data_IF_918608821111
#
_entry.id   IF_918608821111
#
_cell.length_a   1.000
_cell.length_b   1.000
_cell.length_c   1.000
_cell.angle_alpha   90.00
_cell.angle_beta   90.00
_cell.angle_gamma   90.00
#
_symmetry.space_group_name_H-M   'P 1'
#
loop_
_entity.id
_entity.type
_entity.pdbx_description
1 polymer ?
#
# COMPACT_ATOMS: atom_id res chain seq x y z
N UNK A 1 -9.93 31.93 33.34
CA UNK A 1 -9.22 30.50 32.56
C UNK A 1 -9.54 30.32 31.33
N UNK A 2 -7.77 30.91 30.49
CA UNK A 2 -8.70 30.17 29.24
C UNK A 2 -8.29 28.94 28.65
N UNK A 3 -9.73 27.99 28.27
CA UNK A 3 -8.89 26.39 27.81
C UNK A 3 -8.16 27.18 26.76
N UNK A 4 -6.89 26.40 26.91
CA UNK A 4 -6.07 26.11 25.69
C UNK A 4 -6.88 24.80 24.82
N UNK A 5 -7.46 25.15 23.69
CA UNK A 5 -7.58 24.47 22.96
C UNK A 5 -6.20 23.48 22.31
N UNK A 6 -6.05 22.44 22.91
CA UNK A 6 -3.90 21.57 22.77
C UNK A 6 -5.18 21.32 21.42
N UNK A 7 -4.61 21.98 20.50
CA UNK A 7 -4.53 21.63 18.59
C UNK A 7 -4.03 19.84 18.83
N UNK A 8 -5.01 19.25 18.55
CA UNK A 8 -4.29 17.09 18.19
C UNK A 8 -3.70 17.36 17.32
N UNK A 9 -2.35 17.47 17.58
CA UNK A 9 -1.29 16.89 16.03
C UNK A 9 -1.62 16.28 15.66
N UNK A 10 -2.20 16.28 14.00
CA UNK A 10 -2.33 15.74 13.30
C UNK A 10 -0.97 14.78 12.86
N UNK A 11 -1.44 13.13 13.13
CA UNK A 11 -0.07 12.18 12.17
C UNK A 11 0.48 13.03 10.82
N UNK A 12 1.17 13.50 10.47
CA UNK A 12 1.83 14.09 8.92
C UNK A 12 1.57 12.67 7.68
N UNK A 13 1.08 12.10 6.78
CA UNK A 13 0.73 11.51 6.01
C UNK A 13 2.46 11.68 4.88
N UNK A 14 2.63 10.08 4.54
CA UNK A 14 3.52 10.82 3.88
C UNK A 14 3.34 9.11 2.62
N UNK A 15 4.13 9.77 1.53
CA UNK A 15 3.88 8.50 0.23
C UNK A 15 5.56 8.17 -0.17
N UNK A 16 5.50 7.11 -1.03
CA UNK A 16 7.03 6.42 -1.26
C UNK A 16 7.31 7.56 -2.09
N UNK A 17 7.21 8.65 -2.90
CA UNK A 17 7.67 9.76 -3.65
C UNK A 17 8.67 10.59 -2.33
N UNK A 18 7.92 10.44 -1.24
CA UNK A 18 8.16 11.46 -0.09
C UNK A 18 8.65 10.92 0.90
N UNK A 19 8.93 10.10 0.42
CA UNK A 19 10.01 8.65 1.77
C UNK A 19 11.13 8.84 2.33
N UNK A 20 11.89 9.10 0.83
CA UNK A 20 13.51 9.62 0.96
C UNK A 20 13.82 10.44 2.24
N UNK A 21 12.86 11.83 1.33
CA UNK A 21 13.17 13.10 1.93
C UNK A 21 12.77 13.47 3.20
N UNK A 22 11.33 13.05 3.94
CA UNK A 22 10.28 13.07 4.66
C UNK A 22 11.27 11.55 5.87
N UNK A 23 11.86 11.02 5.38
CA UNK A 23 12.02 10.02 6.83
C UNK A 23 13.77 9.82 6.57
N UNK A 24 14.31 9.35 5.65
CA UNK A 24 15.84 8.63 4.96
C UNK A 24 16.69 10.18 5.36
N UNK A 25 16.64 11.38 5.04
CA UNK A 25 17.17 12.84 5.20
C UNK A 25 16.77 13.65 6.55
N UNK A 26 15.74 12.77 7.13
CA UNK A 26 15.20 13.27 8.19
C UNK A 26 16.37 13.85 9.52
N UNK A 27 16.63 15.26 9.96
CA UNK A 27 17.62 15.23 11.02
C UNK A 27 17.10 14.39 12.35
N UNK A 28 16.19 14.37 12.59
CA UNK A 28 15.63 13.48 13.86
C UNK A 28 14.97 12.03 13.67
N UNK A 29 14.97 11.11 14.54
CA UNK A 29 13.99 10.35 14.52
C UNK A 29 13.13 10.08 13.77
N UNK A 30 12.49 9.46 13.48
CA UNK A 30 11.45 9.31 12.65
C UNK A 30 10.76 7.93 12.91
N UNK A 31 9.35 8.23 13.61
CA UNK A 31 8.49 6.66 13.57
C UNK A 31 7.58 6.78 12.42
N UNK A 32 7.47 6.14 11.39
CA UNK A 32 6.58 5.11 10.50
C UNK A 32 5.57 4.54 10.74
N UNK A 33 4.26 4.81 10.87
CA UNK A 33 3.16 3.55 11.20
C UNK A 33 2.83 3.84 10.01
N UNK A 34 2.85 2.19 9.47
CA UNK A 34 2.71 1.77 8.28
C UNK A 34 0.82 1.05 8.36
N UNK A 35 -0.15 1.93 8.23
CA UNK A 35 -1.13 1.33 8.56
C UNK A 35 -2.69 1.02 6.85
N UNK A 36 -3.63 0.74 7.04
CA UNK A 36 -4.44 0.60 6.15
C UNK A 36 -5.97 0.94 6.61
N UNK A 37 -6.89 1.75 6.13
CA UNK A 37 -8.02 2.20 6.44
C UNK A 37 -8.94 1.42 6.89
N UNK A 38 -8.84 0.12 6.56
CA UNK A 38 -9.61 -1.49 6.79
C UNK A 38 -8.77 -2.25 8.07
N UNK A 39 -7.67 -1.80 8.68
CA UNK A 39 -6.89 -2.12 9.96
C UNK A 39 -7.46 -1.26 10.59
N UNK A 40 -8.82 -2.24 11.64
CA UNK A 40 -9.24 -1.77 12.86
C UNK A 40 -7.98 -1.30 14.00
N UNK A 41 -7.26 -2.12 14.06
CA UNK A 41 -6.01 -2.08 15.06
C UNK A 41 -5.02 -1.00 14.70
N UNK A 42 -4.80 -0.72 13.31
CA UNK A 42 -4.17 0.57 13.10
C UNK A 42 -4.88 2.19 13.52
N UNK A 43 -6.36 1.60 13.17
CA UNK A 43 -7.24 3.21 13.72
C UNK A 43 -7.37 3.28 15.53
N UNK A 44 -7.02 2.00 15.85
CA UNK A 44 -7.03 2.41 17.33
C UNK A 44 -5.94 2.87 17.80
N UNK A 45 -4.88 2.87 17.09
CA UNK A 45 -3.10 2.88 17.51
C UNK A 45 -3.03 4.40 16.91
N UNK A 46 -3.81 5.18 16.46
CA UNK A 46 -3.32 6.44 15.86
C UNK A 46 -3.30 7.58 16.99
N UNK A 47 -4.65 7.15 17.91
CA UNK A 47 -4.21 8.29 18.93
C UNK A 47 -3.14 8.35 20.20
N UNK A 48 -2.86 6.78 19.84
CA UNK A 48 -1.37 6.24 20.96
C UNK A 48 -0.58 7.35 20.23
N UNK A 49 -0.28 7.12 18.53
CA UNK A 49 0.86 7.76 18.25
C UNK A 49 0.82 9.16 18.38
N UNK A 50 0.04 9.72 18.45
CA UNK A 50 -0.80 11.12 18.50
C UNK A 50 0.16 11.79 19.54
N UNK A 51 -0.31 10.54 20.62
CA UNK A 51 0.83 11.18 22.41
C UNK A 51 1.97 10.85 22.20
N UNK A 52 2.74 10.10 21.66
CA UNK A 52 3.98 9.55 21.11
C UNK A 52 4.61 11.12 20.82
N UNK A 53 3.66 11.29 19.89
CA UNK A 53 4.04 12.65 18.60
C UNK A 53 4.12 13.79 19.73
N UNK A 54 3.45 13.84 20.67
CA UNK A 54 2.79 15.66 21.45
C UNK A 54 4.05 15.34 22.54
N UNK A 55 4.27 14.25 23.53
CA UNK A 55 5.28 14.07 24.34
C UNK A 55 6.83 14.26 23.95
N UNK A 56 7.11 13.97 22.27
CA UNK A 56 8.52 13.85 21.88
C UNK A 56 8.48 14.84 20.71
N UNK A 57 7.64 15.83 21.12
CA UNK A 57 7.49 16.86 20.03
C UNK A 57 9.12 17.93 19.71
N UNK A 58 9.27 17.68 18.80
CA UNK A 58 10.45 18.47 18.40
C UNK A 58 11.88 17.57 18.68
N UNK A 59 11.58 16.30 18.92
CA UNK A 59 12.68 15.17 19.24
C UNK A 59 12.73 14.29 17.90
N UNK A 60 11.14 13.77 18.03
CA UNK A 60 11.08 12.78 16.84
C UNK A 60 10.15 13.09 16.10
N UNK A 61 9.80 12.97 15.04
CA UNK A 61 8.94 13.18 13.50
C UNK A 61 7.87 11.66 14.01
N UNK A 62 6.27 11.81 13.95
CA UNK A 62 5.48 10.73 13.47
C UNK A 62 4.85 11.09 12.59
N UNK A 63 5.20 9.99 11.48
CA UNK A 63 4.45 10.15 10.11
C UNK A 63 3.74 9.12 9.99
N UNK A 64 3.13 8.78 8.84
CA UNK A 64 2.22 7.70 8.85
C UNK A 64 1.69 7.54 7.34
N UNK A 65 1.99 5.89 6.91
CA UNK A 65 2.16 5.57 5.34
C UNK A 65 0.73 4.27 5.35
N UNK A 66 -0.08 5.00 4.03
CA UNK A 66 -0.78 4.00 4.07
C UNK A 66 -0.44 2.72 3.47
N UNK A 67 -0.41 1.65 3.55
CA UNK A 67 0.24 0.52 3.04
C UNK A 67 -0.18 -0.11 1.56
N UNK A 68 -1.90 0.49 1.30
CA UNK A 68 -2.90 0.42 -0.06
C UNK A 68 -2.03 1.34 -0.68
N UNK A 69 -1.85 2.49 -0.61
CA UNK A 69 -1.01 3.24 -1.63
C UNK A 69 0.46 3.57 -1.77
N UNK A 70 1.38 2.81 -0.68
CA UNK A 70 2.57 2.67 -0.93
C UNK A 70 3.28 1.38 -1.01
N UNK A 71 2.91 0.65 -1.58
CA UNK A 71 3.57 -0.66 -1.63
C UNK A 71 5.40 -0.86 -1.60
N UNK A 72 6.17 -0.24 -2.48
CA UNK A 72 7.02 0.36 -2.65
C UNK A 72 8.39 0.28 -1.12
N UNK A 73 7.41 1.09 -0.23
CA UNK A 73 7.79 1.08 1.05
C UNK A 73 7.71 -0.01 1.74
N UNK A 74 6.30 -0.61 1.86
CA UNK A 74 6.13 -1.61 2.45
C UNK A 74 6.68 -3.14 1.95
N UNK A 75 6.88 -2.92 0.26
CA UNK A 75 7.94 -4.28 0.17
C UNK A 75 9.44 -4.27 0.65
N UNK A 76 9.96 -2.68 0.76
CA UNK A 76 11.33 -2.02 1.03
C UNK A 76 11.35 -3.15 1.97
N UNK A 77 10.76 -2.61 3.27
CA UNK A 77 10.92 -2.93 4.57
C UNK A 77 10.28 -3.99 4.93
N UNK A 78 9.53 -5.07 4.24
CA UNK A 78 9.26 -6.47 4.49
C UNK A 78 8.64 -6.24 5.51
N UNK A 79 7.08 -5.40 5.41
CA UNK A 79 6.43 -4.95 6.35
C UNK A 79 5.30 -6.22 5.82
N UNK A 80 4.76 -7.40 6.46
CA UNK A 80 4.04 -8.26 6.32
C UNK A 80 2.95 -8.25 7.22
N UNK A 81 2.72 -7.40 8.43
CA UNK A 81 1.38 -7.68 8.59
C UNK A 81 0.58 -5.68 9.48
N UNK A 82 0.14 -5.37 9.75
CA UNK A 82 -0.28 -3.96 10.07
C UNK A 82 -0.89 -4.49 11.31
N UNK A 83 -1.01 -2.99 12.01
CA UNK A 83 0.13 -2.30 12.16
C UNK A 83 1.86 -2.89 12.09
N UNK A 84 2.17 -2.04 11.43
CA UNK A 84 3.97 -2.09 11.95
C UNK A 84 4.54 -0.61 11.68
N UNK A 85 5.33 -0.15 12.90
CA UNK A 85 5.69 1.02 13.04
C UNK A 85 7.02 0.81 12.61
N UNK A 86 8.05 1.69 12.34
CA UNK A 86 9.15 1.26 11.81
C UNK A 86 9.70 2.44 12.53
N UNK A 87 11.03 2.34 13.10
CA UNK A 87 11.97 3.45 13.67
C UNK A 87 13.27 3.77 12.56
N UNK A 88 12.78 5.08 11.93
CA UNK A 88 14.22 5.61 11.36
C UNK A 88 15.05 6.62 12.63
N UNK A 89 16.93 6.55 11.96
CA UNK A 89 17.53 7.26 12.89
C UNK A 89 18.73 7.37 12.16
N UNK A 90 18.98 8.79 11.03
CA UNK A 90 19.92 9.01 10.41
C UNK A 90 19.89 8.12 8.88
N UNK A 91 18.68 8.06 8.86
CA UNK A 91 18.55 7.31 7.26
C UNK A 91 18.12 5.96 7.70
N UNK A 92 18.84 5.51 8.23
CA UNK A 92 19.09 3.90 8.72
C UNK A 92 17.69 3.16 9.32
N UNK A 93 16.89 2.34 9.22
CA UNK A 93 16.18 1.22 9.75
C UNK A 93 16.80 1.01 11.51
N UNK A 94 16.40 1.51 12.39
CA UNK A 94 16.95 0.42 13.64
C UNK A 94 16.17 -0.43 14.34
N UNK A 95 14.57 0.32 14.15
CA UNK A 95 13.96 -1.38 14.57
C UNK A 95 12.51 -1.21 14.21
N UNK A 96 11.49 -2.06 14.64
CA UNK A 96 10.21 -2.17 14.12
C UNK A 96 9.50 -2.89 15.56
N UNK A 97 8.11 -2.00 15.43
CA UNK A 97 7.05 -2.73 16.46
C UNK A 97 6.25 -3.29 15.34
N UNK A 98 5.62 -4.88 15.51
CA UNK A 98 4.25 -5.19 14.59
C UNK A 98 3.31 -5.68 15.61
N UNK A 99 2.15 -4.86 15.55
CA UNK A 99 1.25 -4.95 16.25
C UNK A 99 1.11 -4.25 17.19
N UNK A 100 -0.51 -3.59 17.30
CA UNK A 100 -0.86 -2.28 18.08
C UNK A 100 -0.44 -2.78 19.36
N UNK A 101 0.61 -1.69 20.16
CA UNK A 101 0.80 -1.72 21.19
C UNK A 101 0.95 -0.49 22.32
N UNK A 102 0.59 -0.39 23.48
CA UNK A 102 0.71 0.58 24.29
C UNK A 102 2.02 1.80 24.16
N UNK A 103 2.12 2.82 24.70
CA UNK A 103 2.40 4.09 24.29
C UNK A 103 3.86 3.91 24.84
N UNK A 104 3.98 3.10 26.28
CA UNK A 104 5.43 2.92 26.83
C UNK A 104 6.07 1.50 25.75
N UNK A 105 5.40 1.13 25.15
CA UNK A 105 6.46 -0.02 24.31
C UNK A 105 7.08 1.25 23.21
N UNK A 106 6.26 2.41 22.40
CA UNK A 106 6.93 2.81 22.09
C UNK A 106 7.85 4.00 22.22
N UNK A 107 7.58 4.58 23.72
CA UNK A 107 8.86 5.04 24.26
C UNK A 107 10.14 4.22 24.39
N UNK A 108 10.09 2.95 25.11
CA UNK A 108 11.02 1.96 25.09
C UNK A 108 11.80 2.30 23.69
N UNK A 109 11.07 1.89 22.40
CA UNK A 109 11.87 1.61 21.46
C UNK A 109 12.48 3.28 20.83
N UNK A 110 11.88 4.09 21.34
CA UNK A 110 12.56 5.42 20.93
C UNK A 110 14.15 5.95 21.98
N UNK A 111 13.63 5.38 23.46
CA UNK A 111 14.81 5.88 24.39
C UNK A 111 16.32 5.66 23.57
N UNK A 112 16.84 4.17 23.74
CA UNK A 112 18.31 4.03 23.15
C UNK A 112 18.92 5.06 22.04
N UNK A 113 17.83 5.48 21.37
CA UNK A 113 18.13 6.40 19.74
C UNK A 113 18.22 7.89 20.38
N UNK A 114 17.27 8.05 21.35
CA UNK A 114 17.52 9.77 22.03
C UNK A 114 18.31 10.02 22.96
N UNK A 115 18.96 8.39 23.81
CA UNK A 115 20.16 8.35 24.63
C UNK A 115 21.56 8.97 23.93
N UNK A 116 21.59 7.87 22.71
CA UNK A 116 22.42 8.09 22.17
C UNK A 116 22.85 9.08 21.15
N UNK A 117 21.75 10.06 20.79
CA UNK A 117 21.86 11.27 20.55
C UNK A 117 22.28 12.45 21.36
N UNK A 118 21.80 12.47 22.68
CA UNK A 118 21.99 13.44 23.95
C UNK A 118 23.61 13.30 23.66
N UNK A 119 23.63 11.93 23.99
CA UNK A 119 25.24 11.11 24.68
C UNK A 119 26.71 12.20 23.49
N UNK A 120 25.81 12.56 21.97
CA UNK A 120 26.61 13.29 20.88
C UNK A 120 27.40 11.58 20.26
N UNK A 121 27.09 10.43 20.79
CA UNK A 121 27.68 9.29 19.86
C UNK A 121 27.56 9.06 18.57
N UNK A 122 28.49 8.49 17.64
CA UNK A 122 28.57 8.45 16.45
C UNK A 122 27.61 7.94 15.64
N UNK A 123 27.44 8.38 14.69
CA UNK A 123 25.82 7.56 13.88
C UNK A 123 26.76 6.33 13.15
N UNK A 124 25.71 5.47 13.56
CA UNK A 124 26.51 4.41 12.77
C UNK A 124 26.20 4.31 11.74
N UNK A 125 27.64 3.91 10.73
CA UNK A 125 27.16 4.03 9.38
C UNK A 125 25.85 3.53 8.71
N UNK A 126 25.11 4.44 7.83
CA UNK A 126 24.32 3.65 7.56
C UNK A 126 24.35 2.44 6.59
N UNK A 127 23.50 1.60 7.22
CA UNK A 127 23.78 0.48 5.78
C UNK A 127 23.71 0.87 4.58
N UNK A 128 24.76 -0.19 4.06
CA UNK A 128 25.19 -0.15 2.54
C UNK A 128 24.23 0.68 1.32
N UNK A 129 24.57 1.59 0.99
CA UNK A 129 23.20 2.91 0.21
C UNK A 129 22.16 1.44 -0.54
N UNK A 130 21.48 0.69 0.14
CA UNK A 130 20.26 0.00 -0.72
C UNK A 130 20.09 1.58 -1.85
N UNK A 131 20.42 0.97 -2.98
CA UNK A 131 20.73 1.68 -4.30
C UNK A 131 19.48 2.94 -4.58
N UNK A 132 20.26 4.00 -4.82
CA UNK A 132 19.84 5.11 -4.83
C UNK A 132 18.22 4.94 -5.05
N UNK A 133 17.41 5.27 -4.39
CA UNK A 133 15.94 5.59 -4.10
C UNK A 133 15.51 6.43 -5.38
N UNK A 134 16.30 7.75 -5.54
CA UNK A 134 15.79 8.29 -7.19
C UNK A 134 16.26 7.14 -8.39
N UNK A 135 16.85 6.15 -8.70
CA UNK A 135 17.45 5.68 -9.42
C UNK A 135 16.16 4.60 -10.07
N UNK A 136 15.08 4.65 -9.21
CA UNK A 136 13.86 4.02 -10.04
C UNK A 136 13.14 5.25 -10.95
N UNK A 137 12.86 5.49 -11.73
CA UNK A 137 11.98 6.25 -12.73
C UNK A 137 10.62 5.46 -12.00
N UNK A 138 9.22 6.93 -12.20
CA UNK A 138 8.24 6.25 -11.76
C UNK A 138 8.20 4.85 -12.83
N UNK A 139 7.47 3.90 -12.26
CA UNK A 139 7.10 2.41 -13.28
C UNK A 139 7.83 2.54 -14.41
N UNK A 140 9.50 2.03 -14.53
CA UNK A 140 9.82 1.19 -15.43
C UNK A 140 8.84 0.27 -15.31
N UNK A 141 7.43 0.16 -14.97
CA UNK A 141 6.88 -1.21 -15.77
C UNK A 141 8.31 -1.64 -16.83
N UNK A 142 8.47 -2.92 -17.12
CA UNK A 142 9.43 -3.37 -18.30
C UNK A 142 8.45 -3.58 -19.69
N UNK A 143 9.02 -3.05 -20.73
CA UNK A 143 8.31 -2.99 -21.71
C UNK A 143 7.42 -4.47 -22.04
N UNK A 144 7.98 -5.30 -21.60
CA UNK A 144 7.16 -6.38 -21.29
C UNK A 144 5.97 -6.40 -20.43
N UNK A 145 5.60 -5.92 -19.26
CA UNK A 145 4.56 -5.90 -18.50
C UNK A 145 3.48 -4.76 -19.07
N UNK A 146 4.28 -3.26 -19.80
CA UNK A 146 3.15 -2.87 -20.65
C UNK A 146 2.78 -4.00 -22.04
N UNK A 147 3.31 -4.46 -22.41
CA UNK A 147 2.72 -5.44 -23.54
C UNK A 147 1.84 -6.05 -23.22
N UNK A 148 2.11 -7.11 -21.99
CA UNK A 148 0.93 -7.58 -21.28
C UNK A 148 0.15 -7.01 -20.93
N UNK A 149 -0.14 -5.90 -19.99
CA UNK A 149 -1.00 -5.31 -19.76
C UNK A 149 -1.82 -4.34 -21.09
N UNK A 150 -1.24 -3.97 -22.34
CA UNK A 150 -1.89 -3.95 -23.59
C UNK A 150 -2.83 -5.64 -23.82
N UNK A 151 -2.26 -6.45 -23.57
CA UNK A 151 -2.96 -7.25 -24.10
C UNK A 151 -4.07 -7.67 -23.41
N UNK A 152 -4.07 -7.73 -22.46
CA UNK A 152 -5.20 -7.93 -21.41
C UNK A 152 -6.28 -6.59 -21.89
N UNK A 153 -6.09 -5.96 -22.14
CA UNK A 153 -6.85 -4.45 -22.07
C UNK A 153 -7.77 -4.93 -23.67
N UNK A 154 -6.81 -5.24 -24.46
CA UNK A 154 -7.25 -5.22 -25.63
C UNK A 154 -7.75 -7.08 -26.24
N UNK A 155 -8.41 -7.26 -24.38
CA UNK A 155 -9.13 -8.88 -25.16
C UNK A 155 -10.18 -9.07 -25.86
N UNK A 156 -10.40 -9.62 -26.73
CA UNK A 156 -11.23 -9.33 -28.09
C UNK A 156 -12.74 -10.09 -26.88
N UNK A 157 -13.20 -10.84 -25.64
CA UNK A 157 -14.04 -11.04 -25.06
C UNK A 157 -13.71 -10.41 -23.72
N UNK A 158 -14.98 -10.27 -22.70
CA UNK A 158 -15.03 -9.94 -21.70
C UNK A 158 -13.71 -10.75 -20.67
N UNK A 159 -12.79 -10.12 -20.38
CA UNK A 159 -11.30 -10.40 -19.47
C UNK A 159 -11.90 -10.09 -17.76
N UNK A 160 -11.46 -11.44 -16.96
CA UNK A 160 -11.47 -10.43 -15.68
C UNK A 160 -10.16 -10.39 -15.22
N UNK A 161 -9.88 -9.57 -14.71
CA UNK A 161 -7.89 -9.16 -13.96
C UNK A 161 -8.61 -9.28 -12.53
N UNK A 162 -7.88 -9.67 -11.81
CA UNK A 162 -8.31 -9.57 -10.49
C UNK A 162 -6.23 -9.51 -9.97
N UNK A 163 -6.77 -8.37 -9.31
CA UNK A 163 -5.50 -7.76 -8.43
C UNK A 163 -5.53 -8.13 -6.78
N UNK A 164 -4.83 -9.15 -6.44
CA UNK A 164 -4.94 -9.61 -5.20
C UNK A 164 -3.78 -9.19 -4.39
N UNK A 165 -3.49 -8.74 -3.12
CA UNK A 165 -2.47 -8.68 -1.71
C UNK A 165 -2.75 -9.90 -0.85
N UNK A 166 -1.16 -10.83 -0.82
CA UNK A 166 -1.14 -11.84 -0.07
C UNK A 166 -1.08 -11.41 1.31
N UNK A 167 -0.73 -10.45 1.41
CA UNK A 167 -0.70 -9.69 2.83
C UNK A 167 -1.70 -8.93 3.69
N UNK A 168 -3.11 -8.81 3.01
CA UNK A 168 -4.15 -8.32 2.87
C UNK A 168 -5.04 -9.40 3.58
N UNK A 169 -6.04 -8.96 4.89
CA UNK A 169 -7.27 -10.18 5.17
C UNK A 169 -8.02 -10.09 4.14
N UNK A 170 -8.53 -8.59 3.86
CA UNK A 170 -9.38 -8.30 2.71
C UNK A 170 -9.14 -8.89 1.56
N UNK A 171 -8.03 -9.28 0.95
CA UNK A 171 -7.93 -9.61 -0.51
C UNK A 171 -7.37 -10.97 -0.26
N UNK A 172 -7.25 -11.43 1.06
CA UNK A 172 -7.96 -13.08 0.94
C UNK A 172 -9.22 -13.54 0.97
N UNK A 173 -9.74 -13.14 1.82
CA UNK A 173 -11.53 -13.42 1.74
C UNK A 173 -12.26 -13.31 0.54
N UNK A 174 -11.92 -11.96 -0.21
CA UNK A 174 -12.42 -11.45 -2.01
C UNK A 174 -11.90 -12.10 -2.78
N UNK A 175 -10.27 -13.33 -2.32
CA UNK A 175 -9.53 -14.05 -3.51
C UNK A 175 -10.78 -15.27 -3.56
N UNK A 176 -11.55 -15.49 -2.12
CA UNK A 176 -12.17 -17.17 -2.14
C UNK A 176 -13.58 -16.80 -3.09
N UNK A 177 -13.83 -15.48 -3.19
CA UNK A 177 -15.18 -15.33 -3.75
C UNK A 177 -14.82 -15.33 -5.29
N UNK A 178 -13.06 -14.52 -5.66
CA UNK A 178 -12.97 -14.95 -7.18
C UNK A 178 -13.15 -16.07 -7.49
N UNK A 179 -12.40 -17.21 -6.64
CA UNK A 179 -12.41 -18.33 -7.08
C UNK A 179 -13.27 -19.20 -7.46
N UNK A 180 -14.26 -18.71 -6.61
CA UNK A 180 -15.35 -19.94 -6.51
C UNK A 180 -16.11 -18.88 -8.46
N UNK A 181 -16.27 -17.92 -8.41
CA UNK A 181 -16.47 -17.29 -9.44
C UNK A 181 -15.59 -17.84 -10.98
N UNK A 182 -13.88 -17.90 -10.84
CA UNK A 182 -13.88 -19.07 -11.99
C UNK A 182 -13.84 -20.31 -11.76
N UNK A 183 -14.12 -21.24 -10.68
CA UNK A 183 -15.25 -22.31 -10.58
C UNK A 183 -16.35 -22.53 -11.77
N UNK A 184 -17.40 -21.13 -11.56
CA UNK A 184 -18.54 -21.59 -11.50
C UNK A 184 -18.57 -20.92 -13.01
N UNK A 185 -17.60 -20.68 -13.51
CA UNK A 185 -17.75 -19.53 -14.71
C UNK A 185 -16.26 -19.72 -15.63
N UNK A 186 -15.70 -21.19 -15.95
CA UNK A 186 -14.79 -21.54 -16.52
C UNK A 186 -14.37 -21.48 -17.90
N UNK A 187 -15.51 -21.02 -18.51
CA UNK A 187 -15.07 -20.46 -20.22
C UNK A 187 -15.00 -18.53 -20.35
N UNK A 188 -15.19 -18.27 -18.53
CA UNK A 188 -14.54 -16.92 -19.19
C UNK A 188 -13.02 -16.71 -18.60
N UNK A 189 -12.76 -15.84 -19.56
CA UNK A 189 -10.80 -15.55 -19.48
C UNK A 189 -10.86 -14.51 -18.04
N UNK A 190 -9.86 -15.51 -17.25
CA UNK A 190 -9.50 -14.85 -16.10
C UNK A 190 -7.93 -14.35 -15.99
N UNK A 191 -7.37 -13.41 -15.31
CA UNK A 191 -6.01 -13.05 -15.00
C UNK A 191 -5.82 -12.95 -13.29
N UNK A 192 -5.26 -13.58 -12.46
CA UNK A 192 -5.49 -13.03 -10.92
C UNK A 192 -3.44 -12.48 -11.69
N UNK A 193 -3.52 -11.18 -10.84
CA UNK A 193 -2.19 -10.33 -10.79
C UNK A 193 -1.94 -10.43 -8.98
N UNK A 194 -0.93 -11.05 -8.76
CA UNK A 194 -0.42 -11.17 -6.96
C UNK A 194 0.50 -9.67 -7.36
N UNK A 195 -0.20 -8.75 -6.72
CA UNK A 195 0.63 -7.89 -6.28
C UNK A 195 1.90 -7.45 -6.05
N UNK A 196 2.63 -8.08 -5.05
CA UNK A 196 3.62 -8.41 -4.71
C UNK A 196 4.63 -9.10 -5.72
N UNK A 197 3.92 -9.68 -6.25
CA UNK A 197 4.91 -10.57 -6.97
C UNK A 197 5.46 -9.89 -8.81
N UNK A 198 3.93 -9.64 -8.81
CA UNK A 198 3.85 -8.77 -10.60
C UNK A 198 3.88 -7.18 -10.42
N UNK A 199 4.79 -6.65 -9.39
CA UNK A 199 4.38 -5.04 -9.38
C UNK A 199 4.11 -4.54 -11.01
N UNK A 200 5.63 -4.44 -11.45
CA UNK A 200 5.59 -4.14 -12.95
C UNK A 200 4.14 -4.14 -13.50
N UNK A 201 3.75 -5.12 -13.57
CA UNK A 201 2.03 -5.85 -14.11
C UNK A 201 1.07 -5.10 -13.60
N UNK A 202 0.75 -4.90 -12.27
CA UNK A 202 0.00 -4.09 -11.62
C UNK A 202 -0.05 -2.41 -11.94
N UNK A 203 0.91 -1.98 -11.99
CA UNK A 203 0.96 -0.78 -12.18
C UNK A 203 1.01 -0.67 -13.63
N UNK A 204 1.76 -1.34 -14.79
CA UNK A 204 1.19 -0.99 -16.08
C UNK A 204 -0.38 -1.20 -16.32
N UNK A 205 -1.22 -2.12 -15.69
CA UNK A 205 -2.70 -2.10 -15.80
C UNK A 205 -3.04 -0.89 -15.48
N UNK A 206 -2.99 -0.32 -14.61
CA UNK A 206 -3.47 0.73 -13.88
C UNK A 206 -3.41 2.13 -14.81
N UNK A 207 -2.06 2.12 -15.10
CA UNK A 207 -1.71 3.10 -16.53
C UNK A 207 -2.09 2.77 -17.67
N UNK A 208 -2.24 1.31 -18.21
CA UNK A 208 -2.71 1.40 -19.54
C UNK A 208 -4.48 1.61 -19.12
N UNK A 209 -4.96 1.04 -18.36
CA UNK A 209 -6.78 1.45 -18.20
C UNK A 209 -7.37 2.51 -17.67
N UNK A 210 -5.87 3.42 -17.13
CA UNK A 210 -6.21 4.63 -16.64
C UNK A 210 -7.42 4.43 -14.96
N UNK A 211 -6.96 3.30 -14.84
CA UNK A 211 -7.66 3.28 -13.19
C UNK A 211 -6.98 3.05 -11.96
N UNK A 212 -7.42 3.77 -11.23
CA UNK A 212 -6.21 4.09 -9.76
C UNK A 212 -6.47 2.97 -9.35
N UNK A 213 -5.32 2.44 -8.86
CA UNK A 213 -4.52 1.30 -8.18
C UNK A 213 -5.20 0.94 -7.09
N UNK A 214 -6.28 -0.21 -6.92
CA UNK A 214 -6.43 -0.68 -5.47
C UNK A 214 -6.28 -1.97 -5.45
N UNK A 215 -6.16 -2.81 -3.92
CA UNK A 215 -6.06 -4.28 -3.76
C UNK A 215 -6.56 -4.49 -2.70
N UNK A 216 -7.87 -5.65 -2.72
CA UNK A 216 -8.35 -5.84 -3.85
C UNK A 216 -8.96 -5.61 -4.92
N UNK A 217 -8.65 -5.57 -5.82
CA UNK A 217 -9.48 -4.68 -7.27
C UNK A 217 -9.37 -6.04 -7.93
N UNK A 218 -10.86 -5.97 -8.90
CA UNK A 218 -11.52 -6.48 -9.59
C UNK A 218 -12.11 -5.70 -10.98
N UNK A 219 -11.16 -5.56 -12.28
CA UNK A 219 -11.74 -5.49 -13.45
C UNK A 219 -12.45 -6.22 -14.45
N UNK A 220 -13.13 -5.77 -15.07
CA UNK A 220 -13.68 -6.41 -16.19
C UNK A 220 -13.42 -5.59 -17.58
N UNK A 221 -12.34 -6.20 -18.41
CA UNK A 221 -12.48 -5.07 -19.79
C UNK A 221 -12.49 -6.03 -20.98
N UNK A 222 -12.58 -5.61 -21.99
CA UNK A 222 -12.59 -5.71 -23.36
C UNK A 222 -12.09 -4.72 -24.46
N UNK A 223 -12.23 -5.08 -25.25
CA UNK A 223 -11.38 -3.88 -26.19
C UNK A 223 -10.62 -3.13 -26.25
N UNK A 224 -9.96 -2.72 -25.53
CA UNK A 224 -8.96 -1.55 -24.94
C UNK A 224 -9.92 -0.54 -24.01
N UNK A 225 -11.18 -1.01 -23.26
CA UNK A 225 -12.17 -0.88 -22.49
C UNK A 225 -12.47 -1.45 -20.99
N UNK A 226 -12.58 -0.41 -19.78
CA UNK A 226 -12.74 -1.24 -18.70
C UNK A 226 -14.38 -1.33 -18.58
N UNK A 227 -15.14 -2.05 -18.67
CA UNK A 227 -16.68 -2.25 -18.70
C UNK A 227 -17.13 -2.17 -16.93
N UNK A 228 -16.26 -2.83 -16.47
CA UNK A 228 -16.60 -2.52 -14.58
C UNK A 228 -15.05 -2.59 -14.63
N UNK A 229 -15.32 -1.94 -12.75
CA UNK A 229 -14.30 -1.96 -12.12
C UNK A 229 -14.74 -1.59 -10.54
N UNK A 230 -14.36 -2.71 -9.32
CA UNK A 230 -14.35 -2.42 -8.24
C UNK A 230 -13.35 -2.98 -7.08
N UNK A 231 -13.17 -2.45 -5.55
CA UNK A 231 -12.51 -2.75 -5.11
C UNK A 231 -13.34 -3.39 -3.28
N UNK A 232 -11.98 -4.01 -3.04
CA UNK A 232 -12.57 -4.43 -1.92
C UNK A 232 -13.79 -4.95 -1.26
N UNK A 233 -14.70 -4.86 -0.50
CA UNK A 233 -15.69 -5.37 -0.65
C UNK A 233 -17.08 -4.95 -1.11
N UNK A 234 -16.89 -4.20 -1.88
CA UNK A 234 -17.75 -4.06 -3.52
C UNK A 234 -17.60 -5.41 -4.55
N UNK A 235 -16.54 -6.30 -4.32
CA UNK A 235 -16.38 -7.16 -5.50
C UNK A 235 -16.74 -8.58 -4.85
N UNK A 236 -18.15 -8.59 -5.68
CA UNK A 236 -19.14 -9.80 -5.63
C UNK A 236 -19.11 -10.88 -6.82
N UNK A 237 -19.33 -12.01 -6.53
CA UNK A 237 -19.46 -13.30 -7.74
C UNK A 237 -20.55 -12.61 -8.54
N UNK A 238 -21.94 -12.08 -8.19
CA UNK A 238 -22.80 -11.73 -9.16
C UNK A 238 -22.56 -10.55 -9.00
N UNK A 239 -21.71 -9.55 -9.15
CA UNK A 239 -21.42 -8.18 -9.59
C UNK A 239 -20.23 -8.65 -10.94
N UNK A 240 -19.25 -9.32 -10.53
CA UNK A 240 -18.62 -9.46 -11.70
C UNK A 240 -19.29 -10.30 -12.93
N UNK A 241 -20.14 -11.27 -12.93
CA UNK A 241 -21.07 -12.17 -13.23
C UNK A 241 -21.85 -10.95 -13.92
N UNK A 242 -22.63 -10.41 -13.81
CA UNK A 242 -23.16 -9.05 -14.11
C UNK A 242 -22.77 -8.66 -15.25
N UNK A 243 -21.61 -7.80 -15.01
CA UNK A 243 -20.07 -7.30 -15.89
C UNK A 243 -20.01 -8.14 -16.88
N UNK A 244 -19.78 -9.27 -16.94
CA UNK A 244 -19.23 -10.01 -17.85
C UNK A 244 -20.38 -10.05 -19.01
N UNK A 245 -21.31 -10.77 -18.74
CA UNK A 245 -22.42 -10.32 -19.36
C UNK A 245 -22.99 -9.64 -20.00
N UNK A 246 -22.99 -8.45 -19.50
CA UNK A 246 -23.17 -7.19 -20.04
C UNK A 246 -22.37 -6.63 -21.46
N UNK A 247 -20.78 -7.22 -20.89
CA UNK A 247 -19.39 -6.88 -21.78
C UNK A 247 -19.69 -7.83 -23.05
N UNK A 248 -20.90 -8.86 -22.87
CA UNK A 248 -21.14 -10.37 -24.08
C UNK A 248 -22.40 -9.61 -24.90
N UNK A 249 -22.82 -8.76 -24.21
CA UNK A 249 -24.67 -8.71 -24.98
C UNK A 249 -23.58 -7.29 -25.91
N UNK A 250 -23.30 -6.04 -25.71
CA UNK A 250 -22.29 -5.22 -26.13
C UNK A 250 -21.48 -5.39 -27.20
N UNK A 251 -21.36 -6.57 -27.38
CA UNK A 251 -20.68 -7.17 -28.91
C UNK A 251 -21.90 -7.43 -29.89
N UNK A 252 -22.61 -6.88 -30.03
CA UNK A 252 -23.36 -7.15 -31.10
C UNK A 252 -23.82 -5.44 -31.64
N UNK A 253 -23.71 -4.99 -31.74
CA UNK A 253 -23.71 -3.74 -32.77
C UNK A 253 -22.83 -3.27 -33.43
N UNK A 254 -22.66 -3.45 -34.66
CA UNK A 254 -21.76 -2.90 -35.35
C UNK A 254 -22.67 -2.90 -36.65
N UNK A 255 -23.27 -2.08 -37.38
CA UNK A 255 -23.68 -2.07 -38.45
C UNK A 255 -23.08 -2.12 -39.74
#
# INVERSE_FOLDING_TARGET
MGAMYLSRMTLTPIADGTFAREVLEASQPVLVDIWAPWCAPCVALKPVLERVAEQLAGRVRVLTLNADENVDTVTRFGVRALPTVLLFDRGALVDRLTGAHPIDRYLALLAPVLEARAAGAPVPAPPAPVAPWSARPAGSATSAAHDEAHALANSPEPLVVFKHSATCSISIDVKRRYDAFVQAHPQVPTRLVVVQQERPLSNAIADVLQVRHESPQALVVKDGHVLWHASHSRITTERVGAAVTAGVTTGVTAP
#
